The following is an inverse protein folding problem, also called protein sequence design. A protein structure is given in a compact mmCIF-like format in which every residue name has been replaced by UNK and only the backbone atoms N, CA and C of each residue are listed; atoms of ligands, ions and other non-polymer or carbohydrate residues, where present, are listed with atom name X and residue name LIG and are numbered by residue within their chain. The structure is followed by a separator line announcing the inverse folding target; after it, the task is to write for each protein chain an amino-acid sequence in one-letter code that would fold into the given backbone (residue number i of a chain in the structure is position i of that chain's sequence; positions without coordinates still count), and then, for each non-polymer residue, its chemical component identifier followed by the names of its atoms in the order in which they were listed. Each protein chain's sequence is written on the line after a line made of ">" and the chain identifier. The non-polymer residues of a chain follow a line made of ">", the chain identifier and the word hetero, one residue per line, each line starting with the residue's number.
data_IF_737704794275
#
_entry.id   IF_737704794275
#
_cell.length_a   1.000
_cell.length_b   1.000
_cell.length_c   1.000
_cell.angle_alpha   90.00
_cell.angle_beta   90.00
_cell.angle_gamma   90.00
#
_symmetry.space_group_name_H-M   'P 1'
#
loop_
_entity.id
_entity.type
_entity.pdbx_description
1 polymer ?
#
# COMPACT_ATOMS: atom_id res chain seq x y z
N UNK A 1 10.72 -14.13 -2.43
CA UNK A 1 10.54 -12.94 -1.91
C UNK A 1 9.15 -12.36 -1.76
N UNK A 2 8.55 -10.61 -1.85
CA UNK A 2 7.56 -10.05 -1.63
C UNK A 2 7.81 -8.78 -2.49
N UNK A 3 7.34 -8.56 -2.84
CA UNK A 3 6.75 -7.24 -3.56
C UNK A 3 6.66 -6.22 -2.83
N UNK A 4 7.17 -5.09 -2.88
CA UNK A 4 6.82 -3.75 -1.79
C UNK A 4 6.18 -2.67 -2.63
N UNK A 5 5.47 -2.26 -2.43
CA UNK A 5 4.59 -0.92 -3.42
C UNK A 5 4.35 0.12 -2.69
N UNK A 6 4.18 1.32 -3.15
CA UNK A 6 3.62 2.60 -2.07
C UNK A 6 2.22 2.94 -3.12
N UNK A 7 1.11 3.11 -2.21
CA UNK A 7 0.06 3.60 -2.54
C UNK A 7 -0.32 4.77 -2.11
N UNK A 8 0.05 5.98 -2.03
CA UNK A 8 -0.09 7.37 -1.55
C UNK A 8 -1.16 8.55 -2.20
N UNK A 9 -1.61 8.85 -1.16
CA UNK A 9 -2.25 10.13 -1.36
C UNK A 9 -1.29 11.00 -1.26
N UNK A 10 -0.24 12.40 -2.05
CA UNK A 10 0.64 13.19 -1.94
C UNK A 10 0.28 14.42 -2.98
N UNK A 11 0.94 15.35 -3.07
CA UNK A 11 0.91 16.47 -3.73
C UNK A 11 2.14 16.41 -4.81
N UNK A 12 2.59 16.52 -5.97
CA UNK A 12 3.44 16.31 -6.84
C UNK A 12 4.72 16.66 -6.34
N UNK A 13 4.53 17.76 -6.12
CA UNK A 13 5.65 18.80 -4.99
C UNK A 13 6.35 17.83 -3.88
N UNK A 14 5.54 17.21 -3.06
CA UNK A 14 6.34 16.23 -2.09
C UNK A 14 6.67 15.35 -2.62
N UNK A 15 6.21 14.06 -3.66
CA UNK A 15 6.66 13.27 -4.20
C UNK A 15 7.99 13.49 -4.89
N UNK A 16 8.01 15.01 -5.47
CA UNK A 16 9.21 15.16 -6.84
C UNK A 16 10.14 15.12 -4.88
N UNK A 17 10.01 15.82 -3.63
CA UNK A 17 11.19 16.21 -2.83
C UNK A 17 11.28 14.05 -1.90
N UNK A 18 10.39 13.08 -1.89
CA UNK A 18 10.56 12.23 -1.02
C UNK A 18 10.87 11.10 -2.15
N UNK A 19 10.66 11.22 -3.55
CA UNK A 19 11.31 10.40 -3.94
C UNK A 19 12.82 9.89 -4.62
N UNK A 20 13.53 10.77 -4.33
CA UNK A 20 15.01 11.51 -4.15
C UNK A 20 15.12 10.33 -2.91
N UNK A 21 14.80 10.33 -1.79
CA UNK A 21 14.97 9.33 -0.88
C UNK A 21 15.34 7.97 -0.64
N UNK A 22 16.42 7.77 -0.47
CA UNK A 22 17.61 6.23 -0.76
C UNK A 22 16.26 4.83 -0.92
N UNK A 23 15.08 5.83 0.48
CA UNK A 23 13.63 4.06 0.21
C UNK A 23 13.34 3.95 -0.58
N UNK A 24 13.07 5.01 -1.50
CA UNK A 24 12.21 4.91 -3.12
C UNK A 24 12.41 4.21 -3.55
N UNK A 25 14.05 3.50 -3.72
CA UNK A 25 15.09 2.40 -4.34
C UNK A 25 14.35 1.19 -4.39
N UNK A 26 13.66 0.65 -3.07
CA UNK A 26 13.49 -0.82 -2.62
C UNK A 26 11.90 -0.97 -3.14
N UNK A 27 10.88 0.18 -3.16
CA UNK A 27 9.66 -0.13 -3.59
C UNK A 27 9.70 -0.75 -5.44
N UNK A 28 8.89 -1.67 -5.85
CA UNK A 28 8.61 -2.12 -7.12
C UNK A 28 7.85 -1.77 -7.52
N UNK A 29 7.14 -0.39 -6.90
CA UNK A 29 6.36 0.46 -7.90
C UNK A 29 5.56 1.15 -7.29
N UNK A 30 4.92 2.27 -7.32
CA UNK A 30 4.33 3.04 -6.77
C UNK A 30 3.15 3.44 -7.50
N UNK A 31 1.83 4.27 -7.08
CA UNK A 31 0.88 4.70 -7.53
C UNK A 31 0.50 6.07 -6.51
N UNK A 32 0.63 6.95 -7.34
CA UNK A 32 0.75 8.44 -6.83
C UNK A 32 -0.59 9.40 -7.03
N UNK A 33 -1.40 9.45 -6.03
CA UNK A 33 -2.89 10.29 -6.24
C UNK A 33 -2.38 11.41 -7.13
N UNK A 34 -1.72 12.53 -7.27
CA UNK A 34 -0.83 13.63 -7.89
C UNK A 34 -1.02 13.16 -9.68
N UNK A 35 -0.23 11.76 -9.88
CA UNK A 35 -0.38 11.56 -10.99
C UNK A 35 -1.16 10.94 -11.59
N UNK A 36 -2.18 10.05 -10.87
CA UNK A 36 -2.96 9.33 -11.51
C UNK A 36 -4.67 9.67 -11.57
N UNK A 37 -4.61 11.09 -10.60
CA UNK A 37 -5.82 11.94 -10.72
C UNK A 37 -7.39 11.08 -9.62
N UNK A 38 -6.51 10.42 -8.75
CA UNK A 38 -7.60 9.21 -8.03
C UNK A 38 -6.82 9.63 -6.95
N UNK A 39 -7.18 9.15 -5.75
CA UNK A 39 -7.41 9.49 -4.51
C UNK A 39 -7.63 8.20 -3.51
N UNK A 40 -7.40 7.42 -2.67
CA UNK A 40 -7.74 6.84 -1.88
C UNK A 40 -8.79 7.78 -0.70
N UNK A 41 -9.71 7.27 -0.88
CA UNK A 41 -10.26 5.50 -0.87
C UNK A 41 -11.21 5.38 -1.88
N UNK A 42 -10.78 6.18 -3.11
CA UNK A 42 -11.76 5.75 -4.15
C UNK A 42 -11.09 4.15 -4.59
N UNK A 43 -12.26 3.38 -4.86
CA UNK A 43 -11.40 1.64 -5.57
C UNK A 43 -10.65 1.56 -6.74
N UNK A 44 -11.00 2.65 -7.40
CA UNK A 44 -10.23 2.70 -8.48
C UNK A 44 -8.92 3.04 -8.81
N UNK A 45 -8.24 3.91 -7.42
CA UNK A 45 -7.06 3.53 -7.19
C UNK A 45 -6.13 2.56 -6.27
N UNK A 46 -6.81 1.55 -5.69
CA UNK A 46 -6.68 0.32 -5.67
C UNK A 46 -6.21 -0.58 -7.09
N UNK A 47 -7.49 -0.15 -7.78
CA UNK A 47 -7.44 -1.27 -8.67
C UNK A 47 -6.69 -0.54 -10.21
N UNK A 48 -5.82 -0.11 -10.03
CA UNK A 48 -4.33 0.80 -11.20
C UNK A 48 -3.53 0.01 -10.11
N UNK A 49 -2.99 0.00 -8.82
CA UNK A 49 -2.06 -0.77 -8.16
C UNK A 49 -2.39 -2.76 -8.78
N UNK A 50 -3.21 -3.04 -8.46
CA UNK A 50 -3.45 -4.31 -9.08
C UNK A 50 -3.40 -4.76 -10.35
N UNK A 51 -3.58 -4.10 -11.43
CA UNK A 51 -3.93 -4.18 -12.49
C UNK A 51 -2.41 -3.75 -12.86
N UNK A 52 -1.85 -2.28 -12.69
CA UNK A 52 -0.51 -2.21 -13.03
C UNK A 52 0.68 -3.00 -13.00
N UNK A 53 0.59 -3.82 -11.75
CA UNK A 53 1.58 -4.68 -11.15
C UNK A 53 1.18 -5.68 -11.51
N UNK A 54 0.38 -5.75 -11.75
CA UNK A 54 -0.26 -7.71 -11.65
C UNK A 54 -0.43 -8.39 -10.39
N UNK A 55 -0.82 -7.69 -9.20
CA UNK A 55 -0.93 -7.99 -7.76
C UNK A 55 -2.63 -8.56 -7.95
N UNK A 56 -2.60 -9.27 -7.20
CA UNK A 56 -4.04 -9.99 -6.61
C UNK A 56 -4.21 -9.73 -5.18
N UNK A 57 -5.23 -8.94 -4.79
CA UNK A 57 -5.91 -8.53 -3.76
C UNK A 57 -5.68 -9.21 -2.71
N UNK A 58 -6.41 -10.79 -2.95
CA UNK A 58 -6.57 -11.59 -1.36
C UNK A 58 -4.84 -12.35 -1.46
N UNK A 59 -3.68 -11.86 -2.25
CA UNK A 59 -2.26 -12.17 -1.85
C UNK A 59 -1.35 -10.90 -1.83
N UNK A 60 -2.21 -9.76 -1.44
CA UNK A 60 -1.91 -8.27 -1.03
C UNK A 60 -2.40 -8.38 0.59
N UNK A 61 -0.95 -7.96 1.10
CA UNK A 61 -1.68 -7.12 2.47
C UNK A 61 -1.35 -5.41 2.43
N UNK A 62 -2.53 -4.81 2.73
CA UNK A 62 -2.25 -3.34 2.45
C UNK A 62 -2.54 -2.97 3.91
N UNK A 63 -1.53 -2.01 4.19
CA UNK A 63 -1.44 -1.16 5.26
C UNK A 63 -1.10 0.05 5.26
N UNK A 64 -2.47 0.64 6.05
CA UNK A 64 -2.59 2.56 5.95
C UNK A 64 -2.73 2.88 7.45
N UNK A 65 -2.56 4.02 7.89
CA UNK A 65 -3.24 4.85 8.87
C UNK A 65 -4.51 4.98 9.29
N UNK A 66 -5.37 5.23 8.21
CA UNK A 66 -6.48 5.69 8.06
C UNK A 66 -7.49 4.63 7.86
N UNK A 67 -8.20 4.34 8.64
CA UNK A 67 -9.36 3.40 8.90
C UNK A 67 -10.06 3.43 7.44
N UNK A 68 -10.56 4.34 6.83
CA UNK A 68 -11.27 4.31 5.48
C UNK A 68 -10.66 4.04 4.41
N UNK A 69 -9.11 4.25 4.89
CA UNK A 69 -8.20 3.61 3.11
C UNK A 69 -8.52 2.04 3.77
N UNK A 70 -8.42 1.49 5.09
CA UNK A 70 -8.35 0.17 5.13
C UNK A 70 -9.44 -0.89 4.70
N UNK A 71 -10.58 0.27 5.12
CA UNK A 71 -11.96 -0.44 5.14
C UNK A 71 -12.43 -0.41 3.48
N UNK A 72 -11.98 0.63 2.57
CA UNK A 72 -11.65 0.33 1.04
C UNK A 72 -11.24 -0.82 0.75
N UNK A 73 -9.98 -0.86 0.92
CA UNK A 73 -9.46 -2.00 0.34
C UNK A 73 -9.66 -3.06 0.98
N UNK A 74 -10.53 -3.88 2.12
CA UNK A 74 -10.80 -4.84 2.52
C UNK A 74 -12.22 -5.54 1.44
N UNK A 75 -13.05 -4.32 1.37
CA UNK A 75 -13.89 -4.64 0.79
C UNK A 75 -13.53 -5.15 -0.76
N UNK A 76 -12.12 -4.56 -1.13
CA UNK A 76 -11.59 -5.24 -2.56
C UNK A 76 -10.98 -6.44 -2.89
N UNK A 77 -10.68 -7.17 -1.31
CA UNK A 77 -10.23 -8.47 -1.25
C UNK A 77 -9.20 -8.58 -0.99
N UNK A 78 -8.55 -7.39 -0.20
CA UNK A 78 -6.71 -7.37 0.38
C UNK A 78 -7.37 -7.70 1.91
N UNK A 79 -6.10 -8.31 2.05
CA UNK A 79 -5.41 -8.24 3.78
C UNK A 79 -5.30 -6.81 3.96
N UNK A 80 -5.82 -6.46 5.41
CA UNK A 80 -5.73 -5.23 5.69
C UNK A 80 -5.07 -5.10 7.31
N UNK A 81 -4.24 -4.23 7.56
CA UNK A 81 -4.08 -3.97 8.49
C UNK A 81 -4.04 -2.10 8.57
N UNK A 82 -4.88 -1.68 9.53
CA UNK A 82 -4.93 -0.54 10.35
C UNK A 82 -3.55 -0.36 10.95
N UNK A 83 -2.22 0.89 10.62
CA UNK A 83 -1.34 1.02 11.28
C UNK A 83 -1.66 1.87 12.13
N UNK A 84 -1.20 1.92 13.70
CA UNK A 84 -0.91 2.76 15.03
C UNK A 84 0.33 2.58 15.07
N UNK A 85 1.30 4.04 14.95
CA UNK A 85 2.31 3.78 15.38
C UNK A 85 2.63 3.25 16.91
N UNK A 86 3.65 2.33 16.75
CA UNK A 86 4.24 1.62 18.09
C UNK A 86 4.93 0.25 17.59
N UNK A 87 5.10 -0.65 18.53
CA UNK A 87 5.74 -1.87 18.21
C UNK A 87 4.74 -2.92 17.73
N UNK A 88 3.39 -2.79 18.35
CA UNK A 88 2.60 -4.15 18.12
C UNK A 88 1.89 -3.88 16.53
N UNK A 89 1.68 -2.50 15.73
CA UNK A 89 1.81 -2.77 14.53
C UNK A 89 2.96 -3.47 14.11
N UNK A 90 4.20 -3.06 13.78
CA UNK A 90 5.08 -3.75 13.43
C UNK A 90 4.81 -5.02 13.16
N UNK A 91 4.87 -5.76 14.69
CA UNK A 91 4.60 -6.95 15.06
C UNK A 91 3.60 -7.88 14.25
N UNK A 92 2.55 -7.10 14.17
CA UNK A 92 1.31 -7.64 13.63
C UNK A 92 1.46 -7.46 11.97
N UNK A 93 1.92 -6.84 11.11
CA UNK A 93 2.32 -6.99 9.93
C UNK A 93 3.22 -7.86 10.04
N UNK A 94 4.19 -7.85 10.61
CA UNK A 94 5.57 -9.54 10.39
C UNK A 94 4.43 -10.66 10.35
N UNK A 95 3.62 -11.04 11.45
CA UNK A 95 2.88 -11.87 11.52
C UNK A 95 2.02 -12.15 10.09
N UNK A 96 1.42 -11.42 9.91
CA UNK A 96 0.56 -11.29 8.48
C UNK A 96 1.36 -11.30 7.31
N UNK A 97 2.41 -10.98 6.64
CA UNK A 97 3.35 -10.94 5.76
C UNK A 97 3.76 -12.73 6.08
N UNK A 98 4.02 -13.19 7.16
CA UNK A 98 4.57 -14.42 7.57
C UNK A 98 3.36 -15.62 6.89
N UNK A 99 2.60 -15.38 7.24
CA UNK A 99 1.24 -15.98 7.04
C UNK A 99 0.77 -16.25 5.55
N UNK A 100 0.61 -14.74 5.18
CA UNK A 100 0.28 -14.76 3.61
C UNK A 100 1.28 -14.61 2.39
N UNK A 101 2.41 -15.11 2.98
CA UNK A 101 3.90 -15.62 1.91
C UNK A 101 4.88 -16.48 2.36
N UNK A 102 3.87 -17.80 2.86
CA UNK A 102 4.44 -18.64 3.52
C UNK A 102 5.27 -19.16 2.47
N UNK A 103 6.24 -19.93 2.52
CA UNK A 103 7.64 -19.81 1.71
C UNK A 103 8.09 -21.39 1.40
#
# INVERSE_FOLDING_TARGET
>A
GYGLYVLSNMPAEFYDHVSRFEVFRYFDGQIVSSREGLAKPDPRMFGLLTERYGLRPERTLFVDDKPSNTSAAARLGFAVHTFVPGRESCLRIRELVGEGYER
#
